data_IF_980137110913
#
_entry.id   IF_980137110913
#
_cell.length_a   1.000
_cell.length_b   1.000
_cell.length_c   1.000
_cell.angle_alpha   90.00
_cell.angle_beta   90.00
_cell.angle_gamma   90.00
#
_symmetry.space_group_name_H-M   'P 1'
#
loop_
_entity.id
_entity.type
_entity.pdbx_description
1 polymer ?
#
# COMPACT_ATOMS: atom_id res chain seq x y z
N UNK A 1 23.21 -9.91 -25.98
CA UNK A 1 21.96 -9.71 -25.77
C UNK A 1 22.16 -8.96 -24.30
N UNK A 2 21.32 -7.16 -25.01
CA UNK A 2 20.96 -6.95 -23.41
C UNK A 2 20.08 -7.05 -22.93
N UNK A 3 20.17 -7.38 -21.28
CA UNK A 3 19.09 -7.39 -20.90
C UNK A 3 17.86 -6.94 -20.88
N UNK A 4 16.28 -7.14 -21.23
CA UNK A 4 15.58 -6.12 -21.52
C UNK A 4 15.12 -5.71 -20.08
N UNK A 5 15.30 -4.59 -20.00
CA UNK A 5 15.15 -3.81 -18.26
C UNK A 5 13.29 -3.76 -18.12
N UNK A 6 12.54 -3.74 -18.95
CA UNK A 6 11.26 -3.87 -18.34
C UNK A 6 11.04 -5.07 -17.61
N UNK A 7 10.99 -6.79 -17.79
CA UNK A 7 10.80 -7.47 -16.28
C UNK A 7 11.44 -6.82 -15.03
N UNK A 8 12.70 -6.66 -15.20
CA UNK A 8 13.44 -6.01 -14.14
C UNK A 8 12.05 -5.09 -13.43
N UNK A 9 12.21 -3.88 -13.93
CA UNK A 9 11.87 -2.85 -13.38
C UNK A 9 10.62 -3.31 -13.27
N UNK A 10 9.37 -4.34 -13.45
CA UNK A 10 8.12 -4.35 -13.29
C UNK A 10 8.18 -5.11 -11.60
N UNK A 11 9.48 -6.23 -12.01
CA UNK A 11 9.39 -6.81 -10.39
C UNK A 11 10.45 -5.88 -9.52
N UNK A 12 10.97 -5.16 -9.70
CA UNK A 12 10.96 -3.82 -8.65
C UNK A 12 9.87 -2.95 -8.28
N UNK A 13 8.93 -2.72 -8.76
CA UNK A 13 7.76 -1.89 -8.93
C UNK A 13 6.66 -2.84 -7.69
N UNK A 14 6.32 -3.93 -8.44
CA UNK A 14 5.85 -5.08 -7.70
C UNK A 14 6.20 -5.13 -6.19
N UNK A 15 7.72 -5.10 -6.22
CA UNK A 15 7.53 -5.26 -4.45
C UNK A 15 7.39 -4.18 -3.63
N UNK A 16 7.62 -2.91 -4.55
CA UNK A 16 7.13 -1.38 -3.98
C UNK A 16 6.11 -1.42 -3.38
N UNK A 17 5.48 -2.01 -4.85
CA UNK A 17 3.76 -1.91 -4.18
C UNK A 17 3.53 -2.89 -2.98
N UNK A 18 3.60 -4.06 -2.72
CA UNK A 18 3.63 -4.70 -1.69
C UNK A 18 4.30 -4.23 -0.40
N UNK A 19 5.62 -3.87 -0.43
CA UNK A 19 6.22 -2.86 0.70
C UNK A 19 5.34 -1.70 1.44
N UNK A 20 4.77 -1.26 0.61
CA UNK A 20 4.22 0.11 0.48
C UNK A 20 2.11 -0.57 0.93
N UNK A 21 2.40 -1.34 0.71
CA UNK A 21 0.61 -2.10 0.68
C UNK A 21 0.45 -2.53 2.85
N UNK A 22 2.12 -2.67 2.87
CA UNK A 22 2.26 -3.65 3.96
C UNK A 22 2.15 -2.68 4.97
N UNK A 23 3.36 -1.45 4.95
CA UNK A 23 3.56 -0.31 5.43
C UNK A 23 1.82 0.28 5.61
N UNK A 24 1.66 1.07 4.89
CA UNK A 24 -0.10 1.47 4.90
C UNK A 24 -0.80 0.61 5.51
N UNK A 25 -1.18 -0.56 5.93
CA UNK A 25 -1.82 -1.52 6.80
C UNK A 25 -1.03 -1.12 8.66
N UNK A 26 0.15 -1.68 8.69
CA UNK A 26 0.92 -1.33 9.66
C UNK A 26 0.37 0.24 10.31
N UNK A 27 0.80 1.04 10.10
CA UNK A 27 0.92 2.46 10.25
C UNK A 27 -0.49 2.87 10.82
N UNK A 28 -1.45 2.37 9.92
CA UNK A 28 -3.04 2.64 9.87
C UNK A 28 -3.53 1.82 11.47
N UNK A 29 -3.10 0.33 11.28
CA UNK A 29 -3.28 -0.31 13.22
C UNK A 29 -2.79 0.39 13.85
N UNK A 30 -1.52 1.08 13.93
CA UNK A 30 -0.49 1.36 15.04
C UNK A 30 -1.11 2.94 15.56
N UNK A 31 -2.02 3.50 14.74
CA UNK A 31 -2.73 5.01 14.71
C UNK A 31 -3.61 5.05 16.30
N UNK A 32 -3.30 5.76 17.15
CA UNK A 32 -4.15 5.80 17.86
C UNK A 32 -5.43 6.74 17.74
N UNK A 33 -6.86 6.40 17.73
CA UNK A 33 -8.03 7.04 17.36
C UNK A 33 -8.14 8.17 18.36
N UNK A 34 -8.04 8.54 18.95
CA UNK A 34 -8.71 9.28 20.21
C UNK A 34 -7.07 10.37 20.11
N UNK A 35 -6.19 10.24 19.23
CA UNK A 35 -5.42 11.84 19.38
C UNK A 35 -5.36 11.39 17.88
N UNK A 36 -5.73 10.64 16.64
CA UNK A 36 -5.90 11.49 15.18
C UNK A 36 -7.45 12.32 15.22
N UNK A 37 -8.67 11.97 16.16
CA UNK A 37 -9.84 12.83 15.98
C UNK A 37 -9.31 14.14 17.10
N UNK A 38 -8.42 13.80 18.12
CA UNK A 38 -8.25 15.63 18.55
C UNK A 38 -7.28 16.50 17.88
N UNK A 39 -6.44 15.27 17.52
CA UNK A 39 -5.97 16.37 15.75
C UNK A 39 -6.62 16.77 14.72
N UNK A 40 -7.91 16.31 14.21
CA UNK A 40 -9.00 16.21 13.47
C UNK A 40 -9.70 17.10 13.73
N UNK A 41 -10.21 17.34 15.47
CA UNK A 41 -11.36 18.65 15.71
C UNK A 41 -9.87 20.12 15.84
N UNK A 42 -9.00 19.85 15.81
CA UNK A 42 -7.70 21.01 15.94
C UNK A 42 -7.55 21.68 14.77
N UNK A 43 -8.37 20.74 13.57
CA UNK A 43 -8.39 21.47 12.07
C UNK A 43 -7.42 20.86 11.15
N UNK A 44 -5.98 19.98 11.79
CA UNK A 44 -5.19 19.19 11.12
C UNK A 44 -6.37 18.06 9.58
N UNK A 45 -5.67 18.89 8.49
CA UNK A 45 -6.10 18.00 7.35
C UNK A 45 -6.13 16.52 7.54
N UNK A 46 -4.58 16.55 7.57
CA UNK A 46 -3.72 14.94 7.68
C UNK A 46 -4.88 13.95 8.54
N UNK A 47 -4.73 14.33 9.79
CA UNK A 47 -5.60 13.39 10.70
C UNK A 47 -7.23 13.42 10.49
N UNK A 48 -7.84 14.22 9.66
CA UNK A 48 -9.13 14.12 9.03
C UNK A 48 -9.30 13.07 8.13
N UNK A 49 -8.24 12.68 7.31
CA UNK A 49 -8.09 11.64 6.19
C UNK A 49 -7.74 10.41 6.87
N UNK A 50 -7.00 10.43 8.02
CA UNK A 50 -6.27 9.49 8.90
C UNK A 50 -7.80 8.81 9.65
N UNK A 51 -8.49 9.86 10.55
CA UNK A 51 -9.65 9.36 11.11
C UNK A 51 -11.05 8.77 10.00
N UNK A 52 -11.06 9.42 8.78
CA UNK A 52 -11.59 8.87 8.11
C UNK A 52 -11.59 6.99 7.50
N UNK A 53 -10.03 7.10 7.41
CA UNK A 53 -9.27 5.71 7.17
C UNK A 53 -9.80 4.71 8.07
N UNK A 54 -9.56 5.64 9.23
CA UNK A 54 -9.32 4.58 10.59
C UNK A 54 -11.21 4.12 11.09
N UNK A 55 -12.36 4.93 10.28
CA UNK A 55 -13.77 4.70 10.65
C UNK A 55 -13.83 3.63 9.63
N UNK A 56 -13.17 3.38 8.60
CA UNK A 56 -14.04 2.80 7.62
C UNK A 56 -12.21 1.61 7.51
N UNK A 57 -11.95 0.58 8.49
CA UNK A 57 -10.78 -0.06 8.35
C UNK A 57 -10.61 -1.17 6.79
N UNK A 58 -11.94 -1.74 6.65
CA UNK A 58 -12.04 -2.72 5.55
C UNK A 58 -12.02 -1.58 4.10
N UNK A 59 -12.60 -0.72 4.25
CA UNK A 59 -11.66 0.08 3.06
C UNK A 59 -10.51 -0.24 2.63
N UNK A 60 -9.50 0.22 3.34
CA UNK A 60 -8.16 0.49 3.12
C UNK A 60 -7.53 -1.12 3.26
N UNK A 61 -8.31 -2.11 3.80
CA UNK A 61 -7.89 -3.73 3.62
C UNK A 61 -8.53 -4.33 2.36
N UNK A 62 -9.49 -3.98 2.25
CA UNK A 62 -9.59 -4.86 0.45
C UNK A 62 -8.69 -4.02 -0.05
N UNK A 63 -8.36 -2.35 -0.39
CA UNK A 63 -7.68 -1.89 -1.81
C UNK A 63 -6.22 -2.33 -1.41
N UNK A 64 -5.81 -2.29 -0.09
CA UNK A 64 -4.48 -3.42 -0.37
C UNK A 64 -4.11 -4.50 -0.41
N UNK A 65 -5.06 -5.62 -0.10
CA UNK A 65 -5.40 -6.80 -0.98
C UNK A 65 -5.36 -6.91 -2.21
N UNK A 66 -6.13 -6.12 -2.44
CA UNK A 66 -6.38 -5.92 -3.93
C UNK A 66 -4.59 -5.86 -5.14
N UNK A 67 -4.26 -4.41 -4.22
CA UNK A 67 -3.05 -4.12 -4.66
C UNK A 67 -1.65 -5.24 -4.34
N UNK A 68 -2.01 -5.74 -3.50
CA UNK A 68 -0.87 -6.88 -3.17
C UNK A 68 -1.55 -8.23 -4.35
N UNK A 69 -2.55 -8.32 -4.67
CA UNK A 69 -2.79 -9.55 -5.41
C UNK A 69 -2.24 -9.35 -7.03
N UNK A 70 -2.61 -7.79 -7.57
CA UNK A 70 -2.06 -7.33 -8.49
C UNK A 70 -0.64 -7.22 -8.65
N UNK A 71 -0.03 -6.47 -7.32
CA UNK A 71 1.71 -6.67 -7.48
C UNK A 71 1.80 -8.44 -8.20
N UNK A 72 2.00 -9.45 -7.05
CA UNK A 72 1.88 -10.63 -7.07
C UNK A 72 2.03 -11.09 -8.45
N UNK A 73 0.99 -10.54 -9.04
CA UNK A 73 0.51 -11.15 -10.46
C UNK A 73 1.59 -10.71 -11.36
N UNK A 74 2.08 -9.15 -11.41
CA UNK A 74 2.86 -8.51 -12.48
C UNK A 74 4.08 -9.55 -11.85
N UNK A 75 4.36 -9.32 -10.28
CA UNK A 75 5.86 -10.00 -10.30
C UNK A 75 5.78 -11.85 -10.75
N UNK A 76 5.09 -12.33 -10.53
CA UNK A 76 4.95 -13.66 -11.42
C UNK A 76 5.06 -13.76 -13.00
N UNK A 77 4.57 -12.59 -13.62
CA UNK A 77 4.92 -12.68 -14.63
C UNK A 77 6.24 -11.75 -14.88
N UNK A 78 6.73 -10.84 -14.69
CA UNK A 78 8.14 -10.63 -14.80
C UNK A 78 9.14 -11.39 -14.14
N UNK A 79 8.79 -13.08 -13.53
CA UNK A 79 9.71 -13.63 -13.31
C UNK A 79 9.92 -14.58 -14.67
N UNK A 80 9.02 -14.80 -14.84
CA UNK A 80 8.78 -15.38 -15.90
C UNK A 80 8.70 -15.25 -17.19
N UNK A 81 9.31 -14.34 -17.40
CA UNK A 81 10.24 -13.08 -18.56
C UNK A 81 11.58 -13.26 -18.23
N UNK A 82 12.00 -13.59 -17.13
CA UNK A 82 13.52 -13.37 -16.79
C UNK A 82 14.18 -14.54 -16.73
N UNK A 83 13.57 -15.54 -16.70
CA UNK A 83 13.84 -16.63 -16.84
C UNK A 83 13.68 -17.50 -18.31
#
# INVERSE_FOLDING_TARGET
MEPDPIPLSLLVLALAAIGFAVAAQTSLSNVSRSAMRKRSEEGESRAKIAEYLLRNPGSVEIATMLLKAAAVLVAGAAVVRLL
#
